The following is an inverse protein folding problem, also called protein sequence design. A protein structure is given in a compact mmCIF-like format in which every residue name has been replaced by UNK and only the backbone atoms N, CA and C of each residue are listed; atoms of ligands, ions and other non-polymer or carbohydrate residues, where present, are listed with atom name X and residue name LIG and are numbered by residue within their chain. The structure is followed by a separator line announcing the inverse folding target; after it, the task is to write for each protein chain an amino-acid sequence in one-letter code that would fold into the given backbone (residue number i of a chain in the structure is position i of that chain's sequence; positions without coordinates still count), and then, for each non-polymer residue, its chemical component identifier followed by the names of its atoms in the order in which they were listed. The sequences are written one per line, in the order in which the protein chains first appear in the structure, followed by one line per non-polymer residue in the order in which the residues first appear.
data_IF_132306752749
#
_entry.id   IF_132306752749
#
_cell.length_a   1.000
_cell.length_b   1.000
_cell.length_c   1.000
_cell.angle_alpha   90.00
_cell.angle_beta   90.00
_cell.angle_gamma   90.00
#
_symmetry.space_group_name_H-M   'P 1'
#
loop_
_entity.id
_entity.type
_entity.pdbx_description
1 polymer ?
#
# COMPACT_ATOMS: atom_id res chain seq x y z
N UNK A 1 -19.80 -24.07 20.42
CA UNK A 1 -18.19 -23.43 20.88
C UNK A 1 -17.63 -22.99 19.59
N UNK A 2 -17.71 -21.26 19.66
CA UNK A 2 -16.94 -20.41 18.65
C UNK A 2 -15.45 -20.69 18.98
N UNK A 3 -14.76 -21.00 18.04
CA UNK A 3 -13.28 -21.18 18.22
C UNK A 3 -12.81 -19.62 17.82
N UNK A 4 -12.42 -18.92 18.77
CA UNK A 4 -11.85 -17.67 18.58
C UNK A 4 -10.34 -18.34 19.07
N UNK A 5 -9.87 -19.09 17.88
CA UNK A 5 -8.48 -19.09 17.26
C UNK A 5 -7.45 -17.89 17.80
N UNK A 6 -7.07 -17.65 18.94
CA UNK A 6 -5.74 -16.80 18.96
C UNK A 6 -5.18 -16.63 17.44
N UNK A 7 -4.81 -15.33 16.83
CA UNK A 7 -4.32 -15.36 15.50
C UNK A 7 -3.00 -15.11 16.10
N UNK A 8 -2.20 -15.95 15.47
CA UNK A 8 -0.61 -16.16 15.47
C UNK A 8 -0.11 -14.83 15.02
N UNK A 9 0.58 -14.27 15.63
CA UNK A 9 1.75 -13.15 15.84
C UNK A 9 1.92 -13.06 14.25
N UNK A 10 2.23 -13.96 13.35
CA UNK A 10 2.44 -14.64 11.90
C UNK A 10 1.28 -13.99 10.82
N UNK A 11 -0.37 -14.53 11.49
CA UNK A 11 -1.05 -14.13 11.02
C UNK A 11 -1.73 -12.54 10.80
N UNK A 12 -1.40 -12.53 12.28
CA UNK A 12 -1.67 -10.07 12.15
C UNK A 12 -0.52 -10.32 11.21
N UNK A 13 0.66 -10.33 11.08
CA UNK A 13 1.52 -9.33 9.96
C UNK A 13 0.98 -9.91 8.66
N UNK A 14 0.49 -10.69 8.75
CA UNK A 14 0.34 -11.31 7.36
C UNK A 14 -0.70 -10.25 6.74
N UNK A 15 -1.94 -10.35 7.28
CA UNK A 15 -3.32 -9.85 7.40
C UNK A 15 -2.60 -7.88 7.20
N UNK A 16 -1.71 -7.76 8.10
CA UNK A 16 -1.63 -6.69 8.35
C UNK A 16 -0.89 -5.76 7.12
N UNK A 17 0.05 -6.20 6.69
CA UNK A 17 0.56 -6.23 4.94
C UNK A 17 -0.01 -6.28 4.17
N UNK A 18 -0.72 -7.15 3.71
CA UNK A 18 -1.99 -7.73 2.42
C UNK A 18 -2.30 -6.25 2.62
N UNK A 19 -3.27 -5.49 3.83
CA UNK A 19 -3.56 -4.15 4.00
C UNK A 19 -3.34 -3.25 3.83
N UNK A 20 -2.16 -3.09 4.15
CA UNK A 20 -1.05 -2.10 4.04
C UNK A 20 -0.77 -1.93 2.25
N UNK A 21 -0.35 -3.04 1.62
CA UNK A 21 -0.19 -2.79 -0.04
C UNK A 21 -1.50 -3.10 -0.42
N UNK A 22 -2.58 -3.31 -0.36
CA UNK A 22 -4.01 -2.86 -0.50
C UNK A 22 -4.25 -1.61 -1.04
N UNK A 23 -3.79 -0.55 0.51
CA UNK A 23 -4.02 0.34 0.70
C UNK A 23 -3.32 1.29 0.22
N UNK A 24 -1.84 1.02 -0.20
CA UNK A 24 -1.03 1.69 -1.17
C UNK A 24 -1.08 2.09 -2.38
N UNK A 25 -1.79 0.58 -3.28
CA UNK A 25 -1.87 0.24 -4.35
C UNK A 25 -3.61 1.27 -4.61
N UNK A 26 -4.28 1.14 -3.89
CA UNK A 26 -5.86 2.50 -4.07
C UNK A 26 -4.93 4.10 -4.25
N UNK A 27 -4.10 3.96 -2.67
CA UNK A 27 -3.68 5.72 -2.86
C UNK A 27 -3.03 5.86 -4.20
N UNK A 28 -1.99 5.39 -4.67
CA UNK A 28 -0.95 5.33 -6.08
C UNK A 28 -1.84 5.72 -6.77
N UNK A 29 -3.00 4.48 -7.37
CA UNK A 29 -4.20 4.57 -8.67
C UNK A 29 -5.01 6.06 -8.56
N UNK A 30 -5.65 6.49 -7.02
CA UNK A 30 -6.04 7.89 -7.21
C UNK A 30 -5.31 9.15 -7.17
N UNK A 31 -3.90 8.92 -6.82
CA UNK A 31 -2.97 9.74 -7.45
C UNK A 31 -2.48 9.84 -8.72
N UNK A 32 -2.59 8.87 -8.85
CA UNK A 32 -2.22 8.87 -10.38
C UNK A 32 -3.69 9.48 -11.41
N UNK A 33 -4.42 8.89 -11.00
CA UNK A 33 -5.92 9.45 -11.71
C UNK A 33 -6.04 11.20 -11.64
N UNK A 34 -5.51 11.67 -10.19
CA UNK A 34 -5.57 13.17 -9.88
C UNK A 34 -4.74 13.73 -11.07
N UNK A 35 -3.25 13.08 -11.23
CA UNK A 35 -2.33 13.62 -11.82
C UNK A 35 -2.66 13.93 -12.65
N UNK A 36 -3.50 13.50 -13.97
CA UNK A 36 -3.87 12.85 -15.15
C UNK A 36 -4.99 13.90 -15.32
N UNK A 37 -5.76 14.16 -14.87
CA UNK A 37 -7.34 15.00 -14.98
C UNK A 37 -6.94 16.18 -14.33
N UNK A 38 -6.19 16.52 -13.06
CA UNK A 38 -5.80 18.62 -12.92
C UNK A 38 -5.61 18.93 -13.79
N UNK A 39 -6.13 19.95 -14.38
CA UNK A 39 -5.28 21.37 -15.07
C UNK A 39 -4.46 21.92 -14.26
N UNK A 40 -4.28 22.24 -13.14
CA UNK A 40 -3.16 23.08 -12.13
C UNK A 40 -1.80 22.31 -12.34
N UNK A 41 -0.50 22.71 -13.00
CA UNK A 41 0.42 22.27 -13.12
C UNK A 41 1.16 21.68 -11.59
N UNK A 42 1.03 22.68 -10.34
CA UNK A 42 1.71 21.94 -9.44
C UNK A 42 0.85 21.44 -8.78
N UNK A 43 -0.21 20.96 -8.81
CA UNK A 43 -1.00 20.12 -7.97
C UNK A 43 -1.06 18.75 -9.14
N UNK A 44 -1.02 18.73 -10.32
CA UNK A 44 -0.46 18.00 -11.52
C UNK A 44 0.92 16.78 -10.85
N UNK A 45 1.94 17.62 -10.68
CA UNK A 45 3.25 17.26 -10.59
C UNK A 45 3.07 16.72 -8.85
N UNK A 46 2.58 17.37 -7.73
CA UNK A 46 2.30 17.12 -6.69
C UNK A 46 1.93 15.47 -6.63
N UNK A 47 0.40 15.43 -7.17
CA UNK A 47 0.13 14.11 -6.98
C UNK A 47 1.09 13.04 -8.22
N UNK A 48 2.07 13.76 -9.06
CA UNK A 48 2.87 12.68 -10.13
C UNK A 48 3.46 11.79 -8.65
N UNK A 49 4.43 13.02 -8.00
CA UNK A 49 5.25 12.60 -7.05
C UNK A 49 4.62 11.66 -5.86
N UNK A 50 3.23 12.39 -5.26
CA UNK A 50 3.02 11.39 -4.19
C UNK A 50 2.75 9.56 -4.91
N UNK A 51 2.44 9.59 -6.15
CA UNK A 51 2.46 8.17 -6.84
C UNK A 51 3.44 7.95 -6.81
N UNK A 52 4.70 8.26 -6.98
CA UNK A 52 6.03 8.12 -7.43
C UNK A 52 6.05 7.21 -5.83
N UNK A 53 5.92 8.08 -4.79
CA UNK A 53 6.08 8.08 -3.44
C UNK A 53 5.17 6.41 -2.74
N UNK A 54 4.11 6.21 -3.52
CA UNK A 54 3.32 4.77 -2.96
C UNK A 54 4.20 3.62 -4.03
N UNK A 55 4.86 3.90 -5.16
CA UNK A 55 5.63 3.04 -5.86
C UNK A 55 6.38 2.84 -4.85
N UNK A 56 7.29 3.43 -4.49
CA UNK A 56 8.49 3.15 -3.56
C UNK A 56 8.05 2.47 -2.08
N UNK A 57 7.12 2.84 -1.28
CA UNK A 57 6.48 2.62 -0.07
C UNK A 57 5.83 0.76 -0.79
N UNK A 58 5.21 0.71 -2.24
CA UNK A 58 4.78 -0.67 -2.04
C UNK A 58 6.35 -2.02 -2.42
N UNK A 59 7.37 -1.17 -3.11
CA UNK A 59 8.46 -1.80 -3.30
C UNK A 59 8.99 -2.53 -1.31
N UNK A 60 9.06 -0.88 -0.69
CA UNK A 60 9.55 -1.71 1.08
C UNK A 60 8.71 -2.64 1.46
N UNK A 61 7.38 -2.58 1.54
CA UNK A 61 6.26 -3.25 1.19
C UNK A 61 6.52 -4.49 1.26
N UNK A 62 6.69 -4.79 -0.23
CA UNK A 62 7.29 -6.45 -0.47
C UNK A 62 8.44 -7.02 -0.11
N UNK A 63 9.66 -6.18 -0.07
CA UNK A 63 11.05 -6.18 0.76
C UNK A 63 10.31 -7.10 2.17
N UNK A 64 9.65 -6.35 3.01
CA UNK A 64 9.31 -6.51 4.21
C UNK A 64 8.70 -7.92 4.30
N UNK A 65 7.85 -7.63 3.48
CA UNK A 65 6.83 -9.28 3.39
C UNK A 65 7.66 -10.48 2.85
N UNK A 66 8.62 -10.07 1.89
CA UNK A 66 9.40 -10.92 1.53
C UNK A 66 10.71 -11.51 2.95
N UNK A 67 10.94 -10.86 3.47
CA UNK A 67 12.10 -11.07 5.15
C UNK A 67 11.00 -11.85 5.64
N UNK A 68 9.86 -11.55 6.19
CA UNK A 68 8.66 -11.96 7.21
C UNK A 68 8.24 -13.63 6.80
N UNK A 69 8.59 -14.17 5.72
CA UNK A 69 8.27 -15.29 4.68
C UNK A 69 6.56 -14.73 4.37
N UNK A 70 5.81 -13.69 4.53
CA UNK A 70 4.38 -13.73 4.45
C UNK A 70 4.39 -13.53 2.90
N UNK A 71 3.29 -14.47 2.48
CA UNK A 71 2.95 -14.04 0.97
C UNK A 71 2.05 -13.95 0.45
#
# INVERSE_FOLDING_TARGET
MTNYSSLSDKDFLTAFFKKASVREKHRRAKFLALSENITDRRLKNLFADFAAGCDKHLILLKIEMDNLNIK
#
